data_IF_969524621094
#
_entry.id   IF_969524621094
#
_cell.length_a   1.000
_cell.length_b   1.000
_cell.length_c   1.000
_cell.angle_alpha   90.00
_cell.angle_beta   90.00
_cell.angle_gamma   90.00
#
_symmetry.space_group_name_H-M   'P 1'
#
loop_
_entity.id
_entity.type
_entity.pdbx_description
1 polymer ?
#
# COMPACT_ATOMS: atom_id res chain seq x y z
N UNK A 1 -38.66 0.57 -76.45
CA UNK A 1 -40.07 0.33 -75.66
C UNK A 1 -39.89 0.44 -74.26
N UNK A 2 -39.92 1.26 -73.20
CA UNK A 2 -40.24 0.82 -72.40
C UNK A 2 -40.53 -0.26 -71.07
N UNK A 3 -40.12 0.39 -69.87
CA UNK A 3 -40.18 1.62 -68.82
C UNK A 3 -40.68 0.97 -67.29
N UNK A 4 -40.26 1.60 -66.09
CA UNK A 4 -40.35 1.62 -64.97
C UNK A 4 -41.86 1.08 -64.64
N UNK A 5 -42.04 0.55 -62.92
CA UNK A 5 -42.98 1.54 -62.48
C UNK A 5 -43.52 0.76 -61.53
N UNK A 6 -42.58 0.52 -60.13
CA UNK A 6 -43.66 1.07 -58.68
C UNK A 6 -44.81 0.66 -58.42
N UNK A 7 -44.64 -0.79 -57.39
CA UNK A 7 -45.75 -0.06 -56.40
C UNK A 7 -44.73 -1.54 -54.50
N UNK A 8 -44.54 -0.92 -53.95
CA UNK A 8 -45.08 -0.38 -52.92
C UNK A 8 -45.89 -1.55 -52.12
N UNK A 9 -45.17 -2.04 -50.47
CA UNK A 9 -46.17 -2.12 -49.63
C UNK A 9 -44.96 -1.89 -47.99
N UNK A 10 -45.64 -1.29 -47.61
CA UNK A 10 -45.07 -0.81 -46.14
C UNK A 10 -45.52 -1.32 -44.91
N UNK A 11 -45.17 -1.04 -43.93
CA UNK A 11 -45.28 -1.25 -42.29
C UNK A 11 -44.36 -2.62 -42.04
N UNK A 12 -44.52 -2.17 -40.90
CA UNK A 12 -44.51 -1.50 -39.34
C UNK A 12 -43.23 -1.45 -38.24
N UNK A 13 -42.20 -0.53 -38.20
CA UNK A 13 -41.47 -0.59 -37.45
C UNK A 13 -41.81 0.04 -35.99
N UNK A 14 -42.06 -1.05 -35.34
CA UNK A 14 -42.34 -1.04 -33.78
C UNK A 14 -41.43 -0.30 -32.99
N UNK A 15 -41.03 0.73 -32.77
CA UNK A 15 -40.55 2.10 -31.97
C UNK A 15 -40.37 1.51 -30.70
N UNK A 16 -39.12 0.73 -30.09
CA UNK A 16 -39.16 0.08 -28.67
C UNK A 16 -37.89 1.86 -28.26
N UNK A 17 -39.01 2.22 -27.74
CA UNK A 17 -37.80 3.61 -27.05
C UNK A 17 -36.71 3.21 -26.21
N UNK A 18 -35.99 3.94 -26.19
CA UNK A 18 -34.27 4.24 -25.32
C UNK A 18 -35.04 4.42 -23.81
N UNK A 19 -34.66 3.26 -23.08
CA UNK A 19 -34.51 3.46 -21.40
C UNK A 19 -33.60 2.63 -20.99
N UNK A 20 -32.28 3.00 -21.15
CA UNK A 20 -31.06 2.15 -20.46
C UNK A 20 -30.52 3.82 -20.50
N UNK A 21 -30.88 3.66 -18.69
CA UNK A 21 -30.35 4.93 -17.88
C UNK A 21 -29.08 3.82 -17.85
N UNK A 22 -28.02 5.17 -18.35
CA UNK A 22 -25.91 4.94 -18.75
C UNK A 22 -25.84 5.56 -16.87
N UNK A 23 -26.44 4.32 -15.80
CA UNK A 23 -25.47 4.50 -14.71
C UNK A 23 -24.16 5.14 -14.68
N UNK A 24 -24.36 6.80 -14.89
CA UNK A 24 -23.20 7.41 -14.28
C UNK A 24 -22.41 7.54 -13.21
N UNK A 25 -21.47 6.22 -13.24
CA UNK A 25 -20.68 6.60 -12.15
C UNK A 25 -20.22 7.91 -11.91
N UNK A 26 -20.23 8.56 -10.60
CA UNK A 26 -20.24 9.95 -10.02
C UNK A 26 -18.17 10.56 -10.97
N UNK A 27 -18.17 11.03 -11.79
CA UNK A 27 -17.23 11.58 -12.37
C UNK A 27 -16.01 12.31 -12.24
N UNK A 28 -16.16 12.72 -10.29
CA UNK A 28 -15.42 13.18 -9.61
C UNK A 28 -14.17 13.02 -9.65
N UNK A 29 -13.17 13.48 -9.59
CA UNK A 29 -11.55 13.08 -9.63
C UNK A 29 -11.68 12.52 -7.71
N UNK A 30 -10.44 12.11 -7.52
CA UNK A 30 -9.98 11.88 -6.22
C UNK A 30 -10.45 12.54 -5.08
N UNK A 31 -9.51 14.13 -5.67
CA UNK A 31 -9.46 15.16 -4.68
C UNK A 31 -10.04 15.68 -4.74
N UNK A 32 -11.88 15.63 -5.83
CA UNK A 32 -12.88 16.36 -5.31
C UNK A 32 -13.72 15.58 -4.71
N UNK A 33 -13.67 14.33 -4.93
CA UNK A 33 -14.59 13.20 -3.48
C UNK A 33 -13.92 13.20 -2.22
N UNK A 34 -12.57 13.77 -1.93
CA UNK A 34 -12.09 13.71 -0.88
C UNK A 34 -11.73 14.60 -0.07
N UNK A 35 -11.26 16.12 -1.15
CA UNK A 35 -11.18 17.29 -0.61
C UNK A 35 -9.74 17.11 -0.26
N UNK A 36 -8.84 16.50 -1.33
CA UNK A 36 -7.70 16.42 -0.66
C UNK A 36 -6.84 16.80 -1.67
N UNK A 37 -6.18 17.57 -1.93
CA UNK A 37 -5.26 17.63 -3.50
C UNK A 37 -3.88 16.57 -3.68
N UNK A 38 -3.19 16.15 -4.52
CA UNK A 38 -2.60 15.18 -4.83
C UNK A 38 -2.12 14.41 -4.53
N UNK A 39 -2.65 13.48 -4.41
CA UNK A 39 -3.43 11.87 -3.95
C UNK A 39 -2.98 11.03 -5.09
N UNK A 40 -1.74 10.74 -5.23
CA UNK A 40 -1.37 9.92 -6.33
C UNK A 40 -2.03 8.45 -6.82
N UNK A 41 -3.12 7.73 -5.55
CA UNK A 41 -3.02 6.67 -5.65
C UNK A 41 -4.93 6.70 -4.70
N UNK A 42 -5.83 5.69 -5.10
CA UNK A 42 -6.65 5.25 -4.66
C UNK A 42 -6.87 4.89 -2.99
N UNK A 43 -6.04 4.52 -2.42
CA UNK A 43 -5.94 3.77 -1.56
C UNK A 43 -5.78 4.91 -0.40
N UNK A 44 -6.54 4.26 0.65
CA UNK A 44 -7.43 5.14 1.65
C UNK A 44 -6.91 4.26 3.08
N UNK A 45 -5.78 4.09 3.45
CA UNK A 45 -4.97 3.68 4.59
C UNK A 45 -4.72 4.75 5.18
N UNK A 46 -4.35 4.54 6.85
CA UNK A 46 -3.62 5.00 7.53
C UNK A 46 -2.01 5.82 7.34
N UNK A 47 -1.45 4.08 6.11
CA UNK A 47 -0.45 4.58 5.27
C UNK A 47 0.03 5.59 4.64
N UNK A 48 -1.73 5.78 3.44
CA UNK A 48 -1.30 6.48 2.40
C UNK A 48 -1.61 7.89 2.94
N UNK A 49 -2.14 8.49 4.21
CA UNK A 49 -2.10 9.97 4.91
C UNK A 49 -0.97 9.84 5.35
N UNK A 50 0.29 8.99 5.69
CA UNK A 50 0.87 9.26 6.67
C UNK A 50 2.04 9.76 5.10
N UNK A 51 2.36 8.79 4.06
CA UNK A 51 3.02 9.30 2.98
C UNK A 51 2.65 10.54 2.60
N UNK A 52 1.20 11.00 2.25
CA UNK A 52 0.79 12.33 1.70
C UNK A 52 1.30 13.67 2.66
N UNK A 53 1.39 13.07 4.22
CA UNK A 53 1.42 14.35 5.32
C UNK A 53 3.07 14.58 4.56
N UNK A 54 3.79 13.86 4.91
CA UNK A 54 5.05 13.65 4.51
C UNK A 54 5.76 13.96 3.68
N UNK A 55 5.11 13.98 2.35
CA UNK A 55 5.09 14.23 1.02
C UNK A 55 6.79 12.99 0.55
N UNK A 56 6.28 11.50 1.27
CA UNK A 56 6.95 10.19 0.99
C UNK A 56 6.57 9.72 -0.92
N UNK A 57 7.29 9.28 -1.98
CA UNK A 57 6.77 8.78 -2.93
C UNK A 57 5.85 7.55 -2.39
N UNK A 58 4.97 7.46 -2.95
CA UNK A 58 4.01 6.23 -2.69
C UNK A 58 4.40 4.88 -3.77
N UNK A 59 5.15 4.86 -4.09
CA UNK A 59 5.47 3.99 -5.45
C UNK A 59 7.10 4.00 -5.71
N UNK A 60 7.99 2.72 -5.88
CA UNK A 60 9.02 3.00 -6.75
C UNK A 60 8.95 3.68 -7.81
N UNK A 61 9.83 4.53 -8.41
CA UNK A 61 10.17 4.61 -9.81
C UNK A 61 10.59 3.98 -10.54
N UNK A 62 10.08 4.25 -11.79
CA UNK A 62 10.05 2.99 -12.52
C UNK A 62 11.75 2.79 -13.14
N UNK A 63 12.07 1.27 -13.28
CA UNK A 63 13.53 1.40 -13.55
C UNK A 63 14.29 1.41 -12.30
N UNK A 64 13.73 2.03 -10.91
CA UNK A 64 14.37 2.38 -9.73
C UNK A 64 14.62 0.94 -9.00
N UNK A 65 15.89 0.54 -8.27
CA UNK A 65 16.09 -0.65 -7.19
C UNK A 65 15.69 -0.22 -5.90
N UNK A 66 15.04 -1.37 -5.71
CA UNK A 66 14.78 -1.69 -4.17
C UNK A 66 15.48 -0.85 -2.98
N UNK A 67 16.41 -1.00 -3.20
CA UNK A 67 17.78 -0.38 -2.04
C UNK A 67 17.86 1.09 -2.35
N UNK A 68 17.67 1.63 -3.42
CA UNK A 68 18.12 3.06 -3.88
C UNK A 68 16.70 3.58 -3.75
N UNK A 69 15.59 3.24 -3.72
CA UNK A 69 14.21 3.48 -3.24
C UNK A 69 14.00 3.99 -1.53
N UNK A 70 14.65 3.01 -1.06
CA UNK A 70 14.44 2.71 0.21
C UNK A 70 15.49 3.54 0.98
N UNK A 71 16.53 3.69 0.33
CA UNK A 71 17.66 4.92 0.52
C UNK A 71 17.13 6.48 0.88
N UNK A 72 16.30 6.24 -0.66
CA UNK A 72 15.82 8.17 -0.78
C UNK A 72 14.92 8.32 -0.25
N UNK A 73 14.12 7.42 0.51
CA UNK A 73 12.85 7.33 1.58
C UNK A 73 13.21 7.90 3.15
N UNK A 74 14.53 6.97 3.59
CA UNK A 74 15.70 7.18 4.48
C UNK A 74 16.19 8.25 4.46
N UNK A 75 16.64 9.25 3.45
CA UNK A 75 17.34 10.64 3.79
C UNK A 75 16.01 11.78 3.72
N UNK A 76 14.95 11.38 3.14
CA UNK A 76 14.12 11.98 3.67
C UNK A 76 13.30 12.24 4.77
N UNK A 77 13.23 11.01 5.41
CA UNK A 77 12.88 10.76 7.05
C UNK A 77 13.93 11.36 7.90
N UNK A 78 14.43 11.49 7.68
CA UNK A 78 16.20 11.87 8.48
C UNK A 78 16.11 13.16 8.63
N UNK A 79 16.04 14.23 7.43
CA UNK A 79 15.98 15.38 6.95
C UNK A 79 14.17 15.83 8.14
N UNK A 80 13.33 15.29 7.72
CA UNK A 80 12.34 15.82 8.74
C UNK A 80 12.35 15.51 10.12
N UNK A 81 12.86 14.60 10.29
CA UNK A 81 12.95 14.24 11.69
C UNK A 81 14.03 15.18 12.33
N UNK A 82 15.32 15.56 12.26
CA UNK A 82 15.91 16.74 12.30
C UNK A 82 15.61 17.99 12.75
N UNK A 83 14.57 18.39 11.54
CA UNK A 83 13.16 19.35 11.79
C UNK A 83 12.29 19.24 12.83
N UNK A 84 11.83 18.25 13.07
CA UNK A 84 10.50 17.90 14.08
C UNK A 84 9.46 18.18 13.06
N UNK A 85 9.66 16.97 11.74
CA UNK A 85 8.07 17.12 10.79
C UNK A 85 7.29 16.64 10.59
N UNK A 86 7.55 15.23 11.36
CA UNK A 86 7.31 14.08 10.73
C UNK A 86 5.55 14.19 11.28
N UNK A 87 4.94 14.09 10.41
CA UNK A 87 3.36 13.82 10.84
C UNK A 87 2.69 12.58 10.99
N UNK A 88 2.53 12.45 12.07
CA UNK A 88 1.49 11.16 12.17
C UNK A 88 -0.19 11.12 11.90
N UNK A 89 -0.81 10.87 11.27
CA UNK A 89 -1.65 10.85 11.08
C UNK A 89 -3.26 10.43 12.04
N UNK A 90 -3.89 10.66 12.33
CA UNK A 90 -4.55 10.12 13.78
C UNK A 90 -4.56 8.99 13.82
N UNK A 91 -4.52 8.26 15.17
CA UNK A 91 -4.42 7.32 15.36
C UNK A 91 -2.97 6.16 14.80
N UNK A 92 -2.32 6.62 13.89
CA UNK A 92 -0.71 6.01 13.66
C UNK A 92 0.11 6.44 14.61
N UNK A 93 0.63 5.81 15.29
CA UNK A 93 1.50 6.10 16.96
C UNK A 93 2.65 5.96 16.43
N UNK A 94 3.70 6.12 17.22
CA UNK A 94 5.23 6.56 17.67
C UNK A 94 5.85 4.63 17.08
N UNK A 95 5.20 3.73 17.50
CA UNK A 95 5.61 2.13 16.80
C UNK A 95 5.47 2.06 15.88
N UNK A 96 4.34 2.48 14.75
CA UNK A 96 3.74 2.43 13.87
C UNK A 96 5.06 2.76 12.93
N UNK A 97 5.32 4.16 13.16
CA UNK A 97 6.61 5.26 12.34
C UNK A 97 7.52 4.25 12.55
N UNK A 98 8.13 3.63 13.95
CA UNK A 98 9.67 2.78 13.82
C UNK A 98 9.34 1.20 13.00
N UNK A 99 7.90 0.87 12.78
CA UNK A 99 7.50 -0.29 12.49
C UNK A 99 7.61 0.08 10.94
N UNK A 100 7.51 1.07 10.07
CA UNK A 100 7.48 1.83 8.71
C UNK A 100 9.22 1.93 8.68
N UNK A 101 9.75 2.05 9.35
CA UNK A 101 11.28 2.44 9.47
C UNK A 101 11.56 0.32 9.17
N UNK A 102 11.36 -0.11 10.25
CA UNK A 102 12.10 -1.38 9.70
C UNK A 102 11.59 -2.07 8.83
N UNK A 103 10.47 -1.95 8.43
CA UNK A 103 9.74 -2.50 7.45
C UNK A 103 10.48 -2.41 6.13
N UNK A 104 11.04 -1.32 5.85
CA UNK A 104 11.95 -0.61 4.97
C UNK A 104 13.18 -1.00 5.32
N UNK A 105 13.86 -1.20 6.18
CA UNK A 105 15.16 -1.18 6.76
C UNK A 105 15.82 -2.76 5.51
N UNK A 106 16.86 -2.94 4.93
CA UNK A 106 17.19 -3.88 3.48
C UNK A 106 18.53 -4.13 4.06
N UNK A 107 19.53 -3.17 4.43
CA UNK A 107 20.54 -3.28 4.75
C UNK A 107 21.34 -3.24 6.32
N UNK A 108 20.20 -2.83 7.31
CA UNK A 108 20.96 -2.71 9.03
C UNK A 108 21.44 -3.82 9.36
N UNK A 109 22.84 -3.72 9.81
CA UNK A 109 23.75 -4.53 10.93
C UNK A 109 22.90 -5.30 11.91
N UNK A 110 21.76 -4.83 12.54
CA UNK A 110 21.39 -4.98 13.80
C UNK A 110 19.56 -4.73 13.67
N UNK A 111 18.84 -4.04 13.16
CA UNK A 111 17.64 -4.40 12.99
C UNK A 111 16.86 -4.01 11.52
N UNK A 112 16.80 -5.45 11.01
CA UNK A 112 16.34 -5.44 9.19
C UNK A 112 15.68 -6.23 9.09
N UNK A 113 14.56 -5.50 8.54
CA UNK A 113 12.90 -6.24 7.59
C UNK A 113 13.14 -6.80 6.57
N UNK A 114 14.13 -6.74 5.64
CA UNK A 114 14.29 -6.67 4.35
C UNK A 114 12.71 -7.28 3.62
N UNK A 115 11.85 -6.34 4.02
CA UNK A 115 10.21 -6.60 4.08
C UNK A 115 9.81 -6.48 2.89
N UNK A 116 10.18 -4.87 2.39
CA UNK A 116 10.16 -4.42 1.19
C UNK A 116 10.88 -4.92 -0.26
N UNK A 117 11.84 -5.60 0.31
CA UNK A 117 12.05 -6.36 -0.76
C UNK A 117 11.53 -7.13 -1.55
N UNK A 118 9.94 -7.89 -0.86
CA UNK A 118 9.26 -8.90 -1.69
C UNK A 118 8.01 -7.71 -1.45
N UNK A 119 7.76 -6.96 -0.45
CA UNK A 119 6.65 -5.93 -0.62
C UNK A 119 6.53 -5.02 -0.77
N UNK A 120 6.78 -4.92 -1.50
CA UNK A 120 6.91 -3.55 -2.78
C UNK A 120 5.80 -2.49 -2.63
N UNK A 121 6.03 -1.32 -1.94
CA UNK A 121 4.71 -0.13 -2.36
C UNK A 121 4.54 0.08 -4.06
N UNK A 122 3.26 0.10 -4.27
CA UNK A 122 2.16 0.54 -3.42
C UNK A 122 1.55 -0.17 -3.04
N UNK A 123 1.49 -1.43 -3.84
CA UNK A 123 0.19 -2.67 -2.89
C UNK A 123 1.29 -3.67 -2.04
N UNK A 124 2.52 -3.55 -1.33
CA UNK A 124 3.16 -3.94 -0.28
C UNK A 124 3.24 -5.77 -1.21
N UNK A 125 3.37 -5.70 -2.85
CA UNK A 125 3.48 -6.87 -3.07
C UNK A 125 4.57 -6.46 -4.40
N UNK A 126 5.15 -7.63 -4.66
CA UNK A 126 5.94 -7.48 -6.00
C UNK A 126 5.01 -8.44 -7.09
N UNK A 127 4.14 -9.09 -6.78
CA UNK A 127 3.65 -10.35 -7.29
C UNK A 127 4.47 -11.45 -7.69
N UNK A 128 5.75 -10.95 -8.01
CA UNK A 128 6.12 -12.25 -7.85
C UNK A 128 6.89 -13.68 -7.06
N UNK A 129 6.73 -14.36 -7.21
CA UNK A 129 7.09 -15.80 -6.91
C UNK A 129 8.63 -16.30 -6.27
N UNK A 130 7.97 -16.40 -4.94
CA UNK A 130 9.07 -16.56 -3.70
C UNK A 130 9.29 -17.62 -3.22
N UNK A 131 10.33 -18.48 -3.05
CA UNK A 131 9.89 -19.87 -2.31
C UNK A 131 10.30 -18.85 -0.53
N UNK A 132 9.60 -20.10 0.56
CA UNK A 132 10.08 -20.16 1.73
C UNK A 132 11.51 -20.54 2.30
N UNK A 133 11.19 -21.71 1.67
CA UNK A 133 12.09 -22.94 2.65
C UNK A 133 12.68 -23.61 0.87
N UNK A 134 13.49 -24.81 1.18
CA UNK A 134 13.95 -25.09 -0.51
C UNK A 134 13.04 -26.17 -0.41
N UNK A 135 12.55 -26.78 0.22
CA UNK A 135 11.06 -27.87 -0.38
C UNK A 135 9.82 -26.97 -0.08
N UNK A 136 9.69 -25.58 -0.05
CA UNK A 136 8.42 -25.29 -0.48
C UNK A 136 8.10 -24.44 -1.82
N UNK A 137 6.49 -25.43 -2.48
CA UNK A 137 6.53 -24.71 -3.69
C UNK A 137 6.31 -22.90 -3.92
N UNK A 138 7.23 -22.53 -4.51
CA UNK A 138 7.17 -20.85 -5.08
C UNK A 138 5.83 -20.28 -5.08
N UNK A 139 5.48 -19.46 -4.39
CA UNK A 139 4.18 -18.97 -3.89
C UNK A 139 4.43 -17.33 -4.53
N UNK A 140 3.31 -16.62 -4.70
CA UNK A 140 3.42 -15.00 -4.92
C UNK A 140 3.02 -14.38 -4.04
N UNK A 141 3.99 -13.27 -3.98
CA UNK A 141 3.81 -12.33 -2.90
C UNK A 141 2.42 -11.97 -2.97
N UNK A 142 1.76 -12.17 -1.23
CA UNK A 142 0.51 -11.43 -1.23
C UNK A 142 0.63 -10.37 -1.16
N UNK A 143 -0.70 -9.46 -1.24
CA UNK A 143 -0.39 -8.03 -0.93
C UNK A 143 -0.38 -7.58 1.06
N UNK A 144 -0.39 -6.90 1.37
CA UNK A 144 -0.47 -6.49 2.83
C UNK A 144 -1.63 -6.11 3.64
N UNK A 145 -2.14 -5.14 2.21
CA UNK A 145 -2.98 -4.73 2.45
C UNK A 145 -4.63 -4.88 2.78
N UNK A 146 -5.27 -4.93 3.73
CA UNK A 146 -6.29 -4.94 4.19
C UNK A 146 -6.22 -6.21 5.01
N UNK A 147 -5.35 -6.94 5.51
CA UNK A 147 -4.99 -7.87 6.01
C UNK A 147 -6.48 -8.15 7.30
N UNK A 148 -6.98 -7.00 8.20
CA UNK A 148 -7.62 -7.24 8.88
C UNK A 148 -9.02 -8.18 8.10
N UNK A 149 -9.37 -6.88 6.73
CA UNK A 149 -10.36 -7.81 6.51
C UNK A 149 -10.52 -9.27 5.76
N UNK A 150 -8.86 -9.65 5.56
CA UNK A 150 -8.78 -11.16 5.61
C UNK A 150 -8.50 -12.23 6.91
N UNK A 151 -8.80 -11.83 8.07
CA UNK A 151 -8.50 -12.28 9.39
C UNK A 151 -7.52 -12.36 9.79
N UNK A 152 -6.15 -11.48 8.59
CA UNK A 152 -5.06 -12.17 9.36
C UNK A 152 -4.22 -12.28 10.28
N UNK A 153 -3.95 -13.01 11.20
CA UNK A 153 -3.11 -12.84 12.89
C UNK A 153 -1.68 -12.48 12.08
N UNK A 154 -1.47 -11.00 12.37
CA UNK A 154 0.10 -10.53 11.86
C UNK A 154 1.19 -11.47 13.08
N UNK A 155 0.94 -10.98 14.06
CA UNK A 155 2.02 -11.40 14.75
C UNK A 155 2.29 -12.86 14.54
N UNK A 156 0.89 -13.53 14.23
CA UNK A 156 1.52 -15.34 14.56
C UNK A 156 2.05 -15.34 12.50
N UNK A 157 1.69 -14.29 12.00
CA UNK A 157 2.60 -14.71 10.63
C UNK A 157 4.13 -14.05 10.72
N UNK A 158 3.96 -12.78 11.39
CA UNK A 158 5.49 -11.97 11.66
C UNK A 158 5.97 -12.80 12.28
N UNK A 159 5.94 -13.84 13.33
CA UNK A 159 6.32 -15.06 14.11
C UNK A 159 7.17 -15.93 13.44
N UNK A 160 6.12 -16.57 12.41
CA UNK A 160 6.27 -17.73 11.63
C UNK A 160 7.48 -17.34 10.40
N UNK A 161 7.91 -15.97 10.26
CA UNK A 161 8.46 -15.25 9.42
C UNK A 161 9.73 -15.62 10.01
N UNK A 162 9.63 -15.06 11.36
CA UNK A 162 11.10 -14.61 11.75
C UNK A 162 11.50 -16.14 12.13
N UNK A 163 10.65 -17.75 12.41
CA UNK A 163 11.40 -18.58 12.40
C UNK A 163 11.71 -19.43 10.94
N UNK A 164 11.13 -19.07 9.72
CA UNK A 164 11.68 -19.26 8.55
C UNK A 164 12.84 -18.61 8.50
N UNK A 165 13.37 -17.64 8.72
CA UNK A 165 14.64 -16.48 9.06
C UNK A 165 15.69 -17.29 9.10
N UNK A 166 15.30 -18.12 10.22
CA UNK A 166 16.15 -18.94 10.96
C UNK A 166 16.22 -20.19 10.67
N UNK A 167 15.48 -20.71 9.85
CA UNK A 167 15.89 -22.31 9.19
C UNK A 167 17.24 -22.63 8.19
N UNK A 168 18.13 -23.31 8.70
CA UNK A 168 19.55 -23.57 7.95
C UNK A 168 19.24 -23.40 6.23
N UNK A 169 17.82 -24.11 5.75
CA UNK A 169 17.74 -24.33 4.26
C UNK A 169 16.78 -22.91 4.20
N UNK A 170 17.32 -21.82 4.61
CA UNK A 170 16.10 -20.59 4.31
C UNK A 170 16.73 -19.82 3.13
N UNK A 171 15.86 -19.36 2.70
CA UNK A 171 16.54 -18.20 1.30
C UNK A 171 17.34 -17.79 1.94
N UNK A 172 18.56 -16.71 0.78
CA UNK A 172 19.37 -15.87 1.27
C UNK A 172 18.73 -14.32 1.37
N UNK A 173 17.78 -14.15 0.84
CA UNK A 173 16.93 -13.14 1.26
C UNK A 173 16.13 -12.87 2.76
N UNK A 174 15.17 -14.50 2.70
CA UNK A 174 15.05 -14.52 3.95
C UNK A 174 16.10 -14.58 5.33
N UNK A 175 17.24 -14.97 5.24
CA UNK A 175 18.44 -14.65 5.83
C UNK A 175 18.82 -13.77 7.14
N UNK A 176 18.51 -12.60 5.26
CA UNK A 176 19.11 -10.90 6.38
C UNK A 176 17.98 -10.45 7.03
N UNK A 177 16.21 -10.95 7.37
CA UNK A 177 15.83 -10.84 8.59
C UNK A 177 16.55 -10.73 9.87
N UNK A 178 16.65 -9.60 10.13
CA UNK A 178 16.77 -9.73 11.77
C UNK A 178 16.14 -8.60 12.47
N UNK A 179 15.26 -9.45 13.27
CA UNK A 179 14.38 -8.98 14.03
C UNK A 179 14.37 -9.44 15.28
N UNK A 180 14.74 -8.15 16.05
CA UNK A 180 14.23 -8.60 17.77
C UNK A 180 12.41 -8.32 18.31
N UNK A 181 12.26 -8.37 19.72
CA UNK A 181 10.60 -8.38 20.57
C UNK A 181 10.19 -7.13 19.92
N UNK A 182 11.12 -5.94 19.73
CA UNK A 182 10.48 -4.85 19.90
C UNK A 182 10.08 -4.37 18.20
N UNK A 183 11.10 -5.02 17.66
CA UNK A 183 10.94 -4.82 16.11
C UNK A 183 9.79 -6.01 15.35
N UNK A 184 9.63 -6.74 16.43
CA UNK A 184 7.78 -7.40 16.14
C UNK A 184 6.54 -6.44 16.50
N UNK A 185 6.95 -5.93 17.78
CA UNK A 185 5.73 -5.37 18.02
C UNK A 185 5.67 -3.72 17.32
N UNK A 186 6.55 -3.15 16.55
CA UNK A 186 6.82 -1.74 15.55
C UNK A 186 6.30 -2.16 14.08
N UNK A 187 6.58 -3.25 13.58
CA UNK A 187 6.03 -3.76 13.05
C UNK A 187 4.51 -4.70 12.53
N UNK A 188 3.67 -4.87 14.12
CA UNK A 188 2.51 -5.23 13.71
C UNK A 188 2.22 -3.77 14.08
N UNK A 189 2.53 -3.04 14.69
CA UNK A 189 1.44 -1.90 14.88
C UNK A 189 1.59 -0.79 13.05
N UNK A 190 2.65 -1.03 12.48
CA UNK A 190 3.04 -0.41 11.32
C UNK A 190 1.86 -1.34 10.21
N UNK A 191 1.76 -2.86 10.39
CA UNK A 191 0.83 -3.52 9.31
C UNK A 191 -0.53 -3.33 9.49
N UNK A 192 -0.91 -3.15 10.65
CA UNK A 192 -2.59 -2.44 10.97
C UNK A 192 -2.88 -0.94 10.52
N UNK A 193 -1.55 -0.30 10.16
CA UNK A 193 -1.93 1.10 9.06
C UNK A 193 -2.14 0.62 7.67
N UNK A 194 -2.15 -0.73 7.14
CA UNK A 194 -2.40 -0.74 5.84
C UNK A 194 -3.98 -1.28 5.37
N UNK A 195 -5.23 -0.87 6.40
CA UNK A 195 -6.62 -1.23 6.33
C UNK A 195 -6.90 0.14 5.94
N UNK A 196 -7.78 -0.19 4.74
CA UNK A 196 -8.55 0.92 4.45
C UNK A 196 -9.42 1.47 5.33
N UNK A 197 -9.86 2.53 5.16
CA UNK A 197 -11.08 3.30 6.02
C UNK A 197 -11.72 4.15 4.47
N UNK A 198 -12.76 4.74 5.36
CA UNK A 198 -13.70 5.23 4.10
C UNK A 198 -13.17 6.42 3.74
N UNK A 199 -13.87 7.42 2.80
CA UNK A 199 -13.09 8.95 2.20
C UNK A 199 -13.77 9.86 3.18
N UNK A 200 -14.46 9.49 4.26
CA UNK A 200 -14.90 10.75 5.05
C UNK A 200 -13.73 10.50 6.41
N UNK A 201 -13.43 9.25 6.95
CA UNK A 201 -12.31 8.75 7.97
C UNK A 201 -11.12 9.16 7.09
N UNK A 202 -10.69 8.89 6.10
CA UNK A 202 -9.30 9.55 5.51
C UNK A 202 -9.16 11.03 5.77
N UNK A 203 -10.00 11.59 5.45
CA UNK A 203 -9.78 12.72 5.41
C UNK A 203 -9.44 13.70 6.93
N UNK A 204 -10.12 12.87 7.63
CA UNK A 204 -9.73 13.00 9.04
C UNK A 204 -8.72 12.86 9.99
N UNK A 205 -7.65 11.68 8.94
CA UNK A 205 -6.79 10.93 9.53
C UNK A 205 -5.54 12.49 9.05
N UNK A 206 -5.97 12.98 8.05
CA UNK A 206 -5.26 14.08 7.69
C UNK A 206 -5.47 15.43 8.32
N UNK A 207 -6.63 15.74 8.37
CA UNK A 207 -6.81 17.02 9.05
C UNK A 207 -6.35 17.15 10.71
N UNK A 208 -6.28 16.08 11.34
CA UNK A 208 -5.84 15.85 12.62
C UNK A 208 -5.05 15.23 13.46
N UNK A 209 -3.74 14.88 11.82
CA UNK A 209 -2.43 14.91 11.90
C UNK A 209 -1.65 15.65 13.10
N UNK A 210 -0.97 14.84 13.74
CA UNK A 210 -0.09 15.49 14.81
C UNK A 210 1.41 14.89 14.95
N UNK A 211 2.09 16.41 14.78
CA UNK A 211 3.31 15.96 14.77
C UNK A 211 4.51 14.53 15.41
N UNK A 212 5.38 14.25 15.30
CA UNK A 212 5.87 13.24 15.86
C UNK A 212 6.72 13.53 17.26
N UNK A 213 6.50 13.42 18.23
CA UNK A 213 7.19 13.80 19.80
C UNK A 213 8.64 12.84 19.75
N UNK A 214 9.82 13.67 19.45
CA UNK A 214 11.16 12.96 18.93
C UNK A 214 11.75 13.73 20.74
N UNK A 215 11.24 14.01 21.47
CA UNK A 215 11.71 14.82 22.88
C UNK A 215 12.44 13.01 23.70
N UNK A 216 12.20 11.93 23.33
CA UNK A 216 12.24 10.93 24.08
C UNK A 216 13.56 10.12 23.09
N UNK A 217 13.89 11.10 22.12
CA UNK A 217 15.42 9.82 21.52
C UNK A 217 16.60 10.08 21.79
#
# INVERSE_FOLDING_TARGET
MIGKWTTKMALLSCGIGCLLGTLRADDKSIEQKTKIHRLDTKERAPYDAFIYLNRIPAKVDEGEEILDFTARIYSRLANQEGRILIKLPQGMTREAYLGYKTFLSTDAKVSNGNCVACHAPEKFTDLKLHTLNVDSQPRPTPSLRNMAKRKVNIAKVLQAKLTAAKAPDAPKDYKLIRLNKDNLKHLEAFLKQLNDVDDKLFRELILKATILDTSQD
#
